data_IF_849723541662
#
_entry.id   IF_849723541662
#
_cell.length_a   1.000
_cell.length_b   1.000
_cell.length_c   1.000
_cell.angle_alpha   90.00
_cell.angle_beta   90.00
_cell.angle_gamma   90.00
#
_symmetry.space_group_name_H-M   'P 1'
#
loop_
_entity.id
_entity.type
_entity.pdbx_description
1 polymer ?
#
# COMPACT_ATOMS: atom_id res chain seq x y z
N UNK A 1 -15.32 60.90 0.60
CA UNK A 1 -14.04 62.25 -0.08
C UNK A 1 -13.52 61.52 -1.73
N UNK A 2 -13.43 62.38 -2.81
CA UNK A 2 -13.25 62.08 -3.97
C UNK A 2 -11.67 61.13 -4.67
N UNK A 3 -12.36 59.93 -5.19
CA UNK A 3 -10.83 60.54 -6.37
C UNK A 3 -11.62 59.65 -7.62
N UNK A 4 -11.36 61.03 -8.81
CA UNK A 4 -12.17 61.18 -10.05
C UNK A 4 -11.74 59.81 -11.46
N UNK A 5 -12.46 59.52 -11.68
CA UNK A 5 -12.55 59.27 -13.26
C UNK A 5 -11.23 58.71 -13.87
N UNK A 6 -10.79 58.02 -14.59
CA UNK A 6 -10.93 58.28 -16.25
C UNK A 6 -11.41 56.39 -17.18
N UNK A 7 -11.68 56.99 -18.05
CA UNK A 7 -12.83 56.22 -19.10
C UNK A 7 -11.75 55.42 -19.93
N UNK A 8 -11.96 54.01 -21.26
CA UNK A 8 -11.21 53.45 -21.82
C UNK A 8 -10.50 53.66 -22.85
N UNK A 9 -9.55 53.15 -23.38
CA UNK A 9 -8.65 53.29 -24.77
C UNK A 9 -9.24 51.67 -25.24
N UNK A 10 -10.03 51.75 -26.57
CA UNK A 10 -9.92 50.58 -27.58
C UNK A 10 -8.13 50.74 -28.40
N UNK A 11 -7.59 49.38 -28.71
CA UNK A 11 -7.17 49.32 -29.92
C UNK A 11 -7.25 47.65 -30.84
N UNK A 12 -7.64 48.12 -31.62
CA UNK A 12 -7.46 47.39 -32.41
C UNK A 12 -6.71 46.41 -33.18
N UNK A 13 -6.23 45.82 -33.59
CA UNK A 13 -5.67 45.62 -35.04
C UNK A 13 -4.84 43.59 -34.51
N UNK A 14 -5.85 42.94 -35.57
CA UNK A 14 -4.59 41.79 -36.53
C UNK A 14 -5.24 40.40 -36.98
N UNK A 15 -6.03 40.46 -37.78
CA UNK A 15 -6.23 38.33 -38.49
C UNK A 15 -4.74 37.69 -38.71
N UNK A 16 -5.12 36.61 -38.07
CA UNK A 16 -4.10 35.65 -38.88
C UNK A 16 -4.98 34.53 -38.94
N UNK A 17 -5.41 33.67 -40.64
CA UNK A 17 -6.10 32.96 -41.08
C UNK A 17 -5.85 31.70 -40.67
N UNK A 18 -7.00 30.98 -40.12
CA UNK A 18 -6.73 29.42 -40.47
C UNK A 18 -6.66 28.41 -41.20
N UNK A 19 -5.72 27.88 -41.11
CA UNK A 19 -5.10 26.37 -42.39
C UNK A 19 -5.28 25.30 -41.63
N UNK A 20 -6.13 24.24 -42.32
CA UNK A 20 -6.00 22.66 -42.04
C UNK A 20 -5.01 21.92 -42.67
N UNK A 21 -4.41 20.93 -42.17
CA UNK A 21 -3.87 19.70 -42.74
C UNK A 21 -4.66 19.09 -43.39
N UNK A 22 -4.34 18.37 -44.60
CA UNK A 22 -5.53 17.56 -45.54
C UNK A 22 -5.54 16.04 -45.23
N UNK A 23 -6.56 15.61 -46.00
CA UNK A 23 -6.91 14.36 -45.54
C UNK A 23 -6.43 13.92 -47.05
N UNK A 24 -5.93 12.80 -47.47
CA UNK A 24 -6.06 12.16 -48.07
C UNK A 24 -5.90 10.56 -48.04
N UNK A 25 -6.54 9.91 -49.11
CA UNK A 25 -7.41 8.37 -49.27
C UNK A 25 -6.00 7.36 -49.86
N UNK A 26 -6.44 5.79 -49.25
CA UNK A 26 -6.11 4.87 -49.90
C UNK A 26 -6.55 3.60 -49.04
N UNK A 27 -8.09 3.11 -49.81
CA UNK A 27 -8.56 2.08 -49.60
C UNK A 27 -7.99 1.13 -50.44
N UNK A 28 -8.58 -0.16 -50.65
CA UNK A 28 -7.91 -1.29 -50.62
C UNK A 28 -7.71 -2.32 -51.51
N UNK A 29 -7.82 -3.69 -51.46
CA UNK A 29 -7.56 -4.68 -52.16
C UNK A 29 -8.65 -5.96 -51.53
N UNK A 30 -9.02 -6.13 -52.41
CA UNK A 30 -10.47 -7.29 -52.34
C UNK A 30 -10.30 -8.45 -52.95
N UNK A 31 -11.29 -9.75 -52.74
CA UNK A 31 -10.85 -11.28 -52.88
C UNK A 31 -10.80 -11.71 -53.60
N UNK A 32 -10.35 -13.08 -53.26
CA UNK A 32 -10.94 -14.15 -54.01
C UNK A 32 -9.27 -15.58 -53.51
N UNK A 33 -9.31 -16.72 -53.67
CA UNK A 33 -11.03 -18.03 -53.89
C UNK A 33 -10.04 -19.03 -54.14
N UNK A 34 -11.09 -20.18 -53.43
CA UNK A 34 -11.07 -21.55 -53.35
C UNK A 34 -12.48 -22.19 -54.29
N UNK A 35 -12.07 -23.32 -54.00
CA UNK A 35 -10.75 -24.81 -54.04
C UNK A 35 -11.43 -25.17 -55.42
N UNK A 36 -11.21 -26.62 -55.81
CA UNK A 36 -11.79 -28.11 -55.14
C UNK A 36 -11.02 -28.94 -54.53
N UNK A 37 -11.46 -30.29 -54.30
CA UNK A 37 -10.72 -31.33 -53.51
C UNK A 37 -11.03 -32.34 -54.52
N UNK A 38 -9.82 -33.45 -54.02
CA UNK A 38 -10.83 -35.09 -53.90
C UNK A 38 -9.61 -35.50 -53.52
N UNK A 39 -10.17 -36.67 -52.50
CA UNK A 39 -9.53 -38.43 -51.92
C UNK A 39 -8.46 -39.04 -51.95
N UNK A 40 -7.79 -39.33 -51.46
CA UNK A 40 -7.57 -40.93 -51.58
C UNK A 40 -6.58 -41.05 -49.99
N UNK A 41 -6.96 -42.12 -49.32
CA UNK A 41 -6.32 -43.40 -47.99
C UNK A 41 -5.92 -44.44 -48.20
N UNK A 42 -5.10 -45.48 -47.27
CA UNK A 42 -3.64 -44.80 -46.79
C UNK A 42 -3.11 -45.98 -47.11
N UNK A 43 -1.16 -45.79 -46.26
CA UNK A 43 -1.33 -47.03 -45.57
C UNK A 43 -0.95 -46.85 -44.49
N UNK A 44 -0.42 -47.65 -43.18
CA UNK A 44 0.32 -47.58 -42.15
C UNK A 44 1.83 -47.24 -41.97
N UNK A 45 1.86 -46.67 -41.14
CA UNK A 45 3.38 -46.51 -40.48
C UNK A 45 3.50 -45.67 -38.74
N UNK A 46 3.87 -46.82 -38.46
CA UNK A 46 3.96 -45.99 -36.78
C UNK A 46 5.07 -44.68 -36.49
N UNK A 47 3.97 -43.87 -36.37
CA UNK A 47 5.08 -42.71 -35.98
C UNK A 47 4.66 -41.74 -34.29
N UNK A 48 4.99 -42.35 -33.27
CA UNK A 48 4.70 -41.41 -32.05
C UNK A 48 4.73 -40.40 -32.43
N UNK A 49 3.81 -39.50 -32.28
CA UNK A 49 3.93 -37.85 -32.07
C UNK A 49 5.03 -37.54 -30.75
N UNK A 50 5.54 -36.50 -31.18
CA UNK A 50 6.40 -36.53 -30.14
C UNK A 50 5.45 -35.42 -29.24
N UNK A 51 5.89 -35.58 -27.78
CA UNK A 51 4.89 -35.39 -26.78
C UNK A 51 5.39 -33.44 -27.18
N UNK A 52 4.29 -33.02 -26.91
CA UNK A 52 4.48 -31.46 -27.07
C UNK A 52 5.13 -30.41 -26.09
N UNK A 53 6.44 -30.10 -25.84
CA UNK A 53 7.21 -29.44 -25.03
C UNK A 53 5.79 -28.76 -23.81
N UNK A 54 6.11 -29.07 -23.20
CA UNK A 54 4.99 -28.26 -21.83
C UNK A 54 6.14 -26.88 -22.04
N UNK A 55 5.50 -26.12 -22.78
CA UNK A 55 6.15 -24.43 -23.16
C UNK A 55 6.46 -24.21 -21.63
N UNK A 56 7.41 -23.89 -21.25
CA UNK A 56 8.18 -23.73 -19.94
C UNK A 56 6.98 -22.04 -19.90
N UNK A 57 6.13 -22.35 -19.24
CA UNK A 57 5.54 -21.04 -18.74
C UNK A 57 6.16 -20.22 -17.74
N UNK A 58 6.73 -19.35 -17.80
CA UNK A 58 7.23 -18.50 -16.08
C UNK A 58 6.60 -18.88 -15.12
N UNK A 59 6.99 -19.85 -14.43
CA UNK A 59 6.46 -20.39 -12.97
C UNK A 59 5.52 -18.77 -12.82
N UNK A 60 4.36 -19.08 -11.72
CA UNK A 60 3.44 -18.11 -11.35
C UNK A 60 4.15 -17.46 -10.38
N UNK A 61 3.94 -15.78 -10.46
CA UNK A 61 4.90 -14.88 -9.30
C UNK A 61 4.72 -15.55 -8.09
N UNK A 62 5.62 -15.57 -7.11
CA UNK A 62 5.33 -16.34 -5.90
C UNK A 62 4.46 -15.35 -5.22
N UNK A 63 3.57 -16.43 -4.49
CA UNK A 63 2.66 -15.73 -3.60
C UNK A 63 3.11 -15.16 -2.35
N UNK A 64 2.21 -14.21 -1.81
CA UNK A 64 3.40 -13.70 -0.12
C UNK A 64 3.49 -14.57 0.30
N UNK A 65 2.14 -15.65 0.36
CA UNK A 65 2.37 -17.07 1.18
C UNK A 65 3.49 -18.07 0.98
N UNK A 66 3.76 -18.14 -0.25
CA UNK A 66 5.06 -19.28 -0.97
C UNK A 66 6.31 -18.08 -0.34
N UNK A 67 6.81 -16.94 -0.47
CA UNK A 67 7.76 -16.06 -0.31
C UNK A 67 7.64 -16.06 1.50
N UNK A 68 7.06 -15.76 1.88
CA UNK A 68 7.02 -15.84 3.32
C UNK A 68 6.77 -17.35 3.98
N UNK A 69 6.22 -18.56 3.61
CA UNK A 69 6.89 -19.76 4.02
C UNK A 69 8.36 -19.97 3.76
N UNK A 70 8.84 -19.37 2.26
CA UNK A 70 10.65 -19.69 2.13
C UNK A 70 11.31 -18.96 3.06
N UNK A 71 10.93 -17.74 3.45
CA UNK A 71 11.75 -16.67 4.90
C UNK A 71 11.52 -17.39 6.09
N UNK A 72 10.75 -17.82 6.32
CA UNK A 72 10.94 -19.04 7.77
C UNK A 72 11.72 -19.70 7.89
N UNK A 73 11.49 -20.62 6.25
CA UNK A 73 12.93 -21.87 6.41
C UNK A 73 14.12 -21.56 7.00
N UNK A 74 14.44 -20.09 6.46
CA UNK A 74 15.87 -19.39 6.82
C UNK A 74 15.81 -18.16 7.29
N UNK A 75 15.27 -17.97 8.43
CA UNK A 75 14.96 -16.47 8.83
C UNK A 75 16.18 -15.92 9.34
N UNK A 76 17.61 -16.38 9.20
CA UNK A 76 18.59 -16.29 10.00
C UNK A 76 19.03 -14.62 8.90
N UNK A 77 18.64 -15.96 7.52
CA UNK A 77 19.52 -14.57 6.85
C UNK A 77 19.16 -13.66 6.05
N UNK A 78 17.40 -13.31 7.36
CA UNK A 78 17.67 -11.73 7.25
C UNK A 78 17.83 -10.84 8.31
N UNK A 79 18.61 -11.34 9.31
CA UNK A 79 19.42 -10.78 10.51
C UNK A 79 21.56 -11.61 10.32
N UNK A 80 21.77 -11.53 9.30
CA UNK A 80 23.05 -12.20 8.99
C UNK A 80 23.67 -10.81 9.37
N UNK A 81 23.60 -9.81 9.48
CA UNK A 81 24.16 -8.33 9.50
C UNK A 81 24.47 -8.00 11.30
N UNK A 82 23.74 -9.11 11.97
CA UNK A 82 23.74 -9.03 13.37
C UNK A 82 24.23 -9.95 14.25
N UNK A 83 25.50 -10.00 15.13
CA UNK A 83 26.01 -11.05 15.48
C UNK A 83 25.25 -11.13 16.86
N UNK A 84 25.67 -11.97 17.77
CA UNK A 84 25.08 -13.19 18.82
C UNK A 84 23.79 -13.05 19.27
N UNK A 85 23.08 -13.34 17.67
CA UNK A 85 21.63 -14.11 17.53
C UNK A 85 21.71 -15.68 18.95
N UNK A 86 20.22 -15.75 19.41
CA UNK A 86 20.25 -16.67 19.93
C UNK A 86 19.58 -18.70 18.88
N UNK A 87 19.26 -18.09 18.14
CA UNK A 87 19.25 -18.62 16.86
C UNK A 87 17.66 -19.23 16.68
N UNK A 88 16.98 -18.52 17.32
CA UNK A 88 15.78 -18.91 17.60
C UNK A 88 14.82 -17.31 16.85
N UNK A 89 13.37 -17.61 16.26
CA UNK A 89 12.98 -17.19 15.53
C UNK A 89 11.65 -16.99 15.76
N UNK A 90 10.74 -15.68 15.77
CA UNK A 90 9.54 -15.77 15.73
C UNK A 90 8.52 -14.53 14.60
N UNK A 91 7.70 -14.85 14.14
CA UNK A 91 6.86 -13.93 13.22
C UNK A 91 5.92 -13.60 14.00
N UNK A 92 4.96 -12.37 13.06
CA UNK A 92 3.51 -12.62 13.20
C UNK A 92 3.14 -11.30 11.40
N UNK A 93 1.87 -11.32 11.27
CA UNK A 93 1.47 -10.67 10.23
C UNK A 93 1.07 -9.13 10.01
N UNK A 94 1.17 -8.21 9.94
CA UNK A 94 0.80 -6.78 9.80
C UNK A 94 0.65 -6.11 8.76
N UNK A 95 -0.47 -5.62 8.10
CA UNK A 95 -0.68 -4.65 7.49
C UNK A 95 0.06 -3.05 7.77
N UNK A 96 0.99 -3.19 7.92
CA UNK A 96 2.26 -1.95 8.46
C UNK A 96 1.94 -1.13 7.16
N UNK A 97 2.04 -1.02 6.07
CA UNK A 97 1.84 0.55 5.15
C UNK A 97 0.45 0.57 5.17
N UNK A 98 -0.62 0.04 5.22
CA UNK A 98 -2.00 0.33 5.01
C UNK A 98 -2.53 0.14 3.76
N UNK A 99 -1.64 -0.46 3.31
CA UNK A 99 -2.42 -0.95 1.70
C UNK A 99 -3.21 -2.44 1.93
N UNK A 100 -3.90 -2.69 2.78
CA UNK A 100 -4.37 -3.98 2.73
C UNK A 100 -3.83 -5.37 2.84
N UNK A 101 -2.48 -5.34 2.13
CA UNK A 101 -2.15 -6.32 2.18
C UNK A 101 -1.00 -6.84 4.20
N UNK A 102 -0.81 -8.02 3.96
CA UNK A 102 -0.04 -8.27 5.31
C UNK A 102 1.17 -8.39 4.96
N UNK A 103 2.49 -7.84 5.78
CA UNK A 103 3.70 -7.59 6.01
C UNK A 103 3.94 -8.68 7.15
N UNK A 104 5.09 -9.37 7.00
CA UNK A 104 5.50 -10.48 7.75
C UNK A 104 6.87 -9.71 8.34
N UNK A 105 6.34 -9.32 9.97
CA UNK A 105 7.68 -8.83 10.71
C UNK A 105 8.03 -10.39 11.76
N UNK A 106 9.55 -10.34 11.46
CA UNK A 106 10.27 -11.35 11.65
C UNK A 106 11.28 -10.88 13.00
N UNK A 107 11.31 -11.64 14.05
CA UNK A 107 12.23 -11.05 15.41
C UNK A 107 12.95 -12.38 15.70
N UNK A 108 14.15 -11.74 15.55
CA UNK A 108 15.26 -12.70 15.89
C UNK A 108 15.52 -12.97 17.36
N UNK A 109 14.79 -13.58 18.23
CA UNK A 109 14.90 -14.03 18.89
C UNK A 109 13.33 -14.80 19.92
N UNK A 110 13.13 -15.49 20.64
CA UNK A 110 12.52 -15.52 21.72
C UNK A 110 11.86 -15.18 22.60
N UNK A 111 12.56 -14.25 23.07
CA UNK A 111 12.91 -14.03 25.02
C UNK A 111 13.91 -12.53 24.75
N UNK A 112 13.43 -11.87 25.78
CA UNK A 112 14.29 -10.70 26.17
C UNK A 112 14.21 -9.69 24.53
N UNK A 113 15.02 -8.43 25.14
CA UNK A 113 14.88 -7.28 23.77
C UNK A 113 15.53 -8.23 22.63
N UNK A 114 15.16 -7.64 21.25
CA UNK A 114 15.29 -8.51 20.05
C UNK A 114 15.31 -7.63 19.05
N UNK A 115 15.65 -8.17 17.93
CA UNK A 115 15.53 -7.33 16.53
C UNK A 115 14.28 -7.73 15.95
N UNK A 116 13.26 -6.65 15.42
CA UNK A 116 12.48 -7.03 14.69
C UNK A 116 12.98 -6.35 13.27
N UNK A 117 12.56 -6.62 12.34
CA UNK A 117 12.23 -6.53 10.97
C UNK A 117 10.68 -6.54 10.15
N UNK A 118 10.76 -5.75 9.32
CA UNK A 118 9.54 -6.23 8.34
C UNK A 118 9.82 -6.53 7.17
N UNK A 119 8.91 -7.39 6.53
CA UNK A 119 8.99 -8.10 5.12
C UNK A 119 8.45 -7.72 4.51
N UNK A 120 7.74 -7.79 3.32
CA UNK A 120 7.31 -7.30 2.11
C UNK A 120 7.96 -8.06 0.64
N UNK A 121 6.58 -8.58 0.12
CA UNK A 121 6.68 -8.54 -0.77
C UNK A 121 6.13 -7.69 -2.54
N UNK A 122 7.19 -7.02 -2.70
CA UNK A 122 7.53 -5.96 -3.78
C UNK A 122 7.64 -6.17 -5.34
N UNK A 123 6.67 -6.66 -6.16
CA UNK A 123 7.13 -6.81 -7.50
C UNK A 123 7.27 -8.26 -7.56
N UNK A 124 6.65 -9.05 -6.96
CA UNK A 124 7.14 -10.71 -6.83
C UNK A 124 8.60 -10.83 -5.92
N UNK A 125 9.40 -10.09 -5.49
CA UNK A 125 10.61 -9.80 -4.93
C UNK A 125 10.35 -9.33 -3.26
N UNK A 126 10.71 -10.18 -2.64
CA UNK A 126 10.56 -10.54 -1.07
C UNK A 126 11.93 -9.55 -0.64
N UNK A 127 11.34 -8.47 0.03
CA UNK A 127 11.97 -7.39 0.55
C UNK A 127 11.98 -7.07 2.13
N UNK A 128 13.07 -7.14 2.77
CA UNK A 128 13.20 -6.74 3.89
C UNK A 128 14.19 -5.63 4.45
N UNK A 129 13.46 -4.87 5.69
CA UNK A 129 13.53 -3.60 5.85
C UNK A 129 15.37 -3.93 6.33
N UNK A 130 16.03 -2.39 6.11
CA UNK A 130 17.31 -2.62 6.76
C UNK A 130 17.66 -2.30 7.88
N UNK A 131 16.70 -1.56 8.19
CA UNK A 131 16.69 -1.04 9.75
C UNK A 131 15.58 -2.02 10.42
N UNK A 132 16.14 -1.84 12.08
CA UNK A 132 15.09 -3.05 12.61
C UNK A 132 14.86 -1.99 13.88
N UNK A 133 13.77 -2.48 14.55
CA UNK A 133 13.15 -2.07 16.20
C UNK A 133 13.54 -3.37 16.44
N UNK A 134 13.02 -2.91 18.24
CA UNK A 134 13.70 -3.83 19.07
C UNK A 134 12.46 -4.17 20.08
N UNK A 135 11.67 -5.35 19.95
CA UNK A 135 10.96 -5.70 20.91
C UNK A 135 11.24 -7.23 22.29
N UNK A 136 10.39 -6.52 23.21
CA UNK A 136 10.48 -7.76 24.45
C UNK A 136 9.43 -8.72 24.24
N UNK A 137 9.81 -9.88 24.57
CA UNK A 137 8.09 -11.08 24.22
C UNK A 137 7.58 -10.92 25.09
N UNK A 138 7.94 -10.56 26.48
CA UNK A 138 7.22 -10.69 27.88
C UNK A 138 6.70 -9.19 28.29
N UNK A 139 6.44 -8.34 27.17
CA UNK A 139 5.26 -7.26 27.55
C UNK A 139 6.02 -6.57 28.37
N UNK A 140 7.44 -6.35 28.03
CA UNK A 140 8.80 -5.31 28.52
C UNK A 140 9.09 -4.52 27.97
N UNK A 141 9.51 -3.42 28.07
CA UNK A 141 10.41 -2.30 27.35
C UNK A 141 11.86 -2.82 26.84
N UNK A 142 11.92 -2.32 24.99
CA UNK A 142 10.95 -2.37 24.49
C UNK A 142 10.12 -2.76 23.69
N UNK A 143 9.26 -2.70 23.69
CA UNK A 143 7.79 -3.15 22.96
C UNK A 143 7.18 -2.56 21.50
N UNK A 144 7.38 -3.42 20.65
CA UNK A 144 6.61 -2.97 19.65
C UNK A 144 5.27 -3.51 19.09
N UNK A 145 4.62 -2.54 18.31
CA UNK A 145 2.95 -2.49 18.49
C UNK A 145 2.62 -1.67 17.20
N UNK A 146 1.70 -2.33 16.86
CA UNK A 146 0.74 -1.56 16.16
C UNK A 146 -0.86 -0.53 16.82
N UNK A 147 -0.08 1.11 16.53
CA UNK A 147 -1.41 1.42 17.00
C UNK A 147 -2.60 1.60 16.47
N UNK A 148 -2.83 0.51 15.55
CA UNK A 148 -4.70 0.00 14.54
C UNK A 148 -5.21 1.48 14.11
N UNK A 149 -4.69 2.55 14.41
CA UNK A 149 -5.04 3.90 13.81
C UNK A 149 -4.71 4.82 12.62
N UNK A 150 -3.18 4.46 12.47
CA UNK A 150 -2.73 4.95 11.53
C UNK A 150 -1.46 3.46 11.09
N UNK A 151 -1.23 3.66 9.69
CA UNK A 151 0.24 2.84 9.29
C UNK A 151 1.25 3.13 9.89
N UNK A 152 1.75 1.78 10.13
CA UNK A 152 3.26 1.62 10.90
C UNK A 152 3.21 0.94 12.10
N UNK A 153 4.51 0.92 12.61
CA UNK A 153 4.95 0.76 14.08
C UNK A 153 5.28 2.03 15.08
N UNK A 154 4.45 1.60 16.02
CA UNK A 154 5.15 2.30 17.34
C UNK A 154 6.15 1.38 17.99
N UNK A 155 7.18 1.84 18.57
CA UNK A 155 7.95 1.60 19.95
C UNK A 155 8.00 2.38 20.82
N UNK A 156 7.96 1.69 21.65
CA UNK A 156 7.78 2.18 23.56
C UNK A 156 8.59 1.84 24.21
N UNK A 157 10.13 2.96 24.57
CA UNK A 157 10.84 2.73 25.21
C UNK A 157 10.70 3.32 26.80
N UNK A 158 11.39 2.38 28.03
CA UNK A 158 11.74 3.42 29.23
C UNK A 158 12.69 3.17 29.56
N UNK A 159 13.11 4.22 30.07
CA UNK A 159 14.34 4.37 31.07
C UNK A 159 14.26 4.06 32.46
N UNK A 160 12.87 3.21 33.16
CA UNK A 160 12.60 2.88 34.34
C UNK A 160 11.80 3.75 34.63
N UNK A 161 11.62 5.21 34.59
CA UNK A 161 11.24 6.44 35.46
C UNK A 161 10.15 7.05 34.08
N UNK A 162 10.40 7.02 32.79
CA UNK A 162 9.49 7.59 31.75
C UNK A 162 9.65 6.63 30.91
N UNK A 163 7.94 6.76 29.99
CA UNK A 163 7.87 5.88 28.56
C UNK A 163 7.97 6.60 27.25
N UNK A 164 8.62 6.68 26.49
CA UNK A 164 8.54 7.12 24.99
C UNK A 164 8.27 6.59 24.18
N UNK A 165 7.09 7.02 23.81
CA UNK A 165 6.91 6.46 21.91
C UNK A 165 7.19 7.18 21.05
N UNK A 166 7.44 6.29 20.10
CA UNK A 166 8.16 6.81 18.40
C UNK A 166 7.25 5.57 17.63
N UNK A 167 7.17 6.78 16.56
CA UNK A 167 6.14 6.22 15.18
C UNK A 167 7.10 6.01 14.37
N UNK A 168 7.24 5.01 13.49
CA UNK A 168 7.85 4.66 12.62
C UNK A 168 6.71 4.17 11.22
N UNK A 169 7.13 4.52 9.98
CA UNK A 169 6.28 4.15 8.93
C UNK A 169 6.87 3.60 7.72
N UNK A 170 6.56 2.58 7.11
CA UNK A 170 7.12 1.71 5.66
C UNK A 170 7.60 2.72 4.87
N UNK A 171 8.85 3.24 4.28
CA UNK A 171 9.24 3.98 3.19
C UNK A 171 10.03 2.29 2.20
N UNK A 172 9.14 1.59 1.87
CA UNK A 172 10.23 0.66 1.00
C UNK A 172 10.93 -0.03 2.06
N UNK A 173 12.09 -0.10 1.82
CA UNK A 173 13.17 -0.99 2.78
C UNK A 173 13.51 -0.53 4.31
N UNK A 174 12.86 0.63 4.62
CA UNK A 174 13.33 1.79 5.94
C UNK A 174 11.96 1.50 6.45
N UNK A 175 12.40 1.78 7.52
CA UNK A 175 11.57 2.41 8.80
C UNK A 175 11.74 3.75 9.35
N UNK A 176 11.05 4.65 7.96
CA UNK A 176 10.93 6.03 8.62
C UNK A 176 10.81 6.39 9.86
N UNK A 177 11.15 7.18 10.83
CA UNK A 177 10.63 7.84 12.04
C UNK A 177 9.37 9.22 11.76
N UNK A 178 8.39 8.86 11.63
CA UNK A 178 7.19 9.64 10.86
C UNK A 178 7.23 11.07 12.74
N UNK A 179 7.09 10.42 13.85
CA UNK A 179 6.46 10.83 15.09
C UNK A 179 7.25 10.36 16.46
N UNK A 180 7.67 11.35 17.23
CA UNK A 180 8.27 11.05 18.57
C UNK A 180 9.56 11.14 18.46
N UNK A 181 10.26 10.76 19.94
CA UNK A 181 9.76 10.50 21.09
C UNK A 181 8.61 11.43 21.65
N UNK A 182 7.53 10.87 21.80
CA UNK A 182 6.40 11.70 22.91
C UNK A 182 6.97 11.00 23.93
N UNK A 183 6.69 11.69 25.59
CA UNK A 183 7.31 11.54 26.81
C UNK A 183 5.40 10.83 27.05
N UNK A 184 4.92 9.88 27.38
CA UNK A 184 4.15 9.55 28.02
C UNK A 184 4.17 9.30 29.40
N UNK A 185 2.69 10.15 30.45
CA UNK A 185 2.98 9.59 31.78
C UNK A 185 2.94 8.06 31.88
N UNK A 186 3.34 7.55 32.92
CA UNK A 186 3.14 5.89 33.37
C UNK A 186 1.49 5.08 33.61
N UNK A 187 0.88 5.27 32.54
CA UNK A 187 -0.73 5.07 32.85
C UNK A 187 -0.83 3.83 31.30
N UNK A 188 -1.17 2.77 31.40
CA UNK A 188 -1.04 2.03 30.94
C UNK A 188 -1.80 2.63 29.33
N UNK A 189 -0.91 2.69 28.37
CA UNK A 189 -1.24 2.96 26.81
C UNK A 189 -1.99 1.96 26.31
N UNK A 190 -1.93 0.82 26.31
CA UNK A 190 -2.13 -0.27 25.46
C UNK A 190 -3.77 -0.45 25.38
N UNK A 191 -4.28 0.56 26.21
CA UNK A 191 -6.06 -0.16 26.19
C UNK A 191 -6.74 0.35 24.40
N UNK A 192 -6.22 0.82 23.62
CA UNK A 192 -6.35 0.82 22.20
C UNK A 192 -5.25 0.51 21.27
N UNK A 193 -4.26 -0.21 21.53
CA UNK A 193 -3.41 -1.18 20.24
C UNK A 193 -3.84 -1.80 20.11
N UNK A 194 -2.92 -2.55 19.16
CA UNK A 194 -2.85 -3.70 18.31
C UNK A 194 -1.60 -4.63 18.83
N UNK A 195 -1.55 -5.35 19.90
CA UNK A 195 0.27 -5.59 20.56
C UNK A 195 0.04 -6.85 19.09
N UNK A 196 1.47 -7.11 19.14
CA UNK A 196 1.96 -7.90 18.22
C UNK A 196 2.12 -9.28 18.66
N UNK A 197 0.99 -9.88 18.25
CA UNK A 197 1.13 -11.69 18.95
C UNK A 197 3.04 -12.74 18.17
N UNK A 198 3.54 -13.05 18.80
CA UNK A 198 4.46 -13.49 18.37
C UNK A 198 4.17 -15.15 17.85
N UNK A 199 4.13 -15.58 16.91
CA UNK A 199 4.41 -17.22 16.27
C UNK A 199 5.70 -18.00 16.25
N UNK A 200 5.90 -18.44 16.85
CA UNK A 200 7.29 -19.25 16.47
C UNK A 200 7.43 -19.50 14.87
N UNK A 201 8.77 -19.44 14.22
CA UNK A 201 9.05 -20.04 13.17
C UNK A 201 8.31 -20.62 12.51
N UNK A 202 8.75 -21.52 13.47
CA UNK A 202 8.13 -22.93 12.94
C UNK A 202 6.69 -23.55 13.05
N UNK A 203 6.27 -22.87 13.41
CA UNK A 203 4.53 -22.73 13.34
C UNK A 203 4.25 -21.91 12.44
N UNK A 204 3.77 -22.98 11.10
CA UNK A 204 2.78 -21.94 9.97
C UNK A 204 1.71 -21.41 9.95
N UNK A 205 0.81 -21.94 10.94
CA UNK A 205 -0.55 -21.72 11.23
C UNK A 205 -1.06 -20.09 10.75
N UNK A 206 -0.22 -19.38 11.36
CA UNK A 206 -0.51 -17.58 10.90
C UNK A 206 -0.70 -17.39 9.60
N UNK A 207 0.38 -18.35 8.60
CA UNK A 207 0.14 -17.71 6.88
C UNK A 207 -1.38 -18.11 7.08
N UNK A 208 -2.23 -18.73 7.32
CA UNK A 208 -3.41 -18.98 7.25
C UNK A 208 -4.30 -17.93 6.78
N UNK A 209 -3.96 -16.64 7.32
CA UNK A 209 -4.31 -15.33 7.40
C UNK A 209 -4.28 -14.62 6.26
N UNK A 210 -3.11 -15.15 5.34
CA UNK A 210 -2.69 -14.32 3.80
C UNK A 210 -3.68 -14.81 2.91
N UNK A 211 -4.73 -15.92 3.48
CA UNK A 211 -5.53 -16.49 2.25
C UNK A 211 -7.21 -16.24 2.76
N UNK A 212 -7.19 -14.77 3.53
CA UNK A 212 -8.47 -14.23 3.56
C UNK A 212 -8.83 -13.62 2.70
N UNK A 213 -10.00 -13.28 2.41
CA UNK A 213 -10.34 -12.40 1.01
C UNK A 213 -9.86 -10.92 1.04
N UNK A 214 -9.47 -10.15 0.26
CA UNK A 214 -9.13 -8.64 0.42
C UNK A 214 -10.45 -8.20 0.64
N UNK A 215 -10.23 -7.16 1.88
CA UNK A 215 -11.02 -6.37 2.29
C UNK A 215 -11.61 -5.34 1.66
N UNK A 216 -11.14 -4.96 0.65
CA UNK A 216 -11.73 -3.70 -0.27
C UNK A 216 -12.73 -4.32 -1.39
N UNK A 217 -12.87 -5.87 -1.23
CA UNK A 217 -14.05 -6.18 -1.86
C UNK A 217 -15.58 -5.61 -1.36
N UNK A 218 -15.20 -4.94 -0.69
CA UNK A 218 -16.72 -4.59 0.11
C UNK A 218 -16.49 -2.89 -0.03
N UNK A 219 -17.84 -2.54 -0.56
CA UNK A 219 -17.20 -0.79 -0.98
C UNK A 219 -17.55 -0.28 0.94
N UNK A 220 -16.58 0.96 0.81
CA UNK A 220 -16.33 1.89 2.22
C UNK A 220 -17.21 2.94 1.89
N UNK A 221 -17.09 3.61 3.13
CA UNK A 221 -17.32 4.78 2.85
C UNK A 221 -17.29 5.62 4.85
N UNK A 222 -16.51 6.78 4.68
CA UNK A 222 -16.19 7.78 5.83
C UNK A 222 -16.79 9.32 5.95
N UNK A 223 -16.61 9.90 7.43
CA UNK A 223 -16.23 11.36 7.67
C UNK A 223 -14.90 11.35 7.75
N UNK A 224 -14.01 12.34 6.95
CA UNK A 224 -12.45 12.23 6.98
C UNK A 224 -12.41 14.05 8.25
N UNK A 225 -12.40 13.96 8.77
CA UNK A 225 -11.51 14.98 9.23
C UNK A 225 -10.02 15.34 9.33
N UNK A 226 -9.97 16.74 8.81
CA UNK A 226 -8.87 17.36 8.19
C UNK A 226 -7.93 17.94 9.31
N UNK A 227 -6.74 17.81 9.66
CA UNK A 227 -5.84 18.71 10.68
C UNK A 227 -4.83 19.17 9.25
N UNK A 228 -4.37 20.50 10.00
CA UNK A 228 -3.66 20.91 8.26
C UNK A 228 -3.30 22.66 8.88
N UNK A 229 -1.80 22.83 8.26
CA UNK A 229 -1.47 23.92 8.74
C UNK A 229 -2.12 25.26 7.83
N UNK A 230 -2.47 24.81 6.81
CA UNK A 230 -3.37 25.87 6.19
C UNK A 230 -4.89 26.10 7.45
N UNK A 231 -5.27 27.57 7.61
CA UNK A 231 -5.97 27.81 8.51
C UNK A 231 -7.56 27.32 8.17
N UNK A 232 -7.75 27.83 6.88
CA UNK A 232 -8.97 27.98 6.03
C UNK A 232 -9.60 25.90 5.81
N UNK A 233 -8.76 25.37 6.15
CA UNK A 233 -8.89 23.93 6.17
C UNK A 233 -8.85 23.10 6.96
N UNK A 234 -8.30 23.13 7.98
CA UNK A 234 -8.45 22.76 9.49
C UNK A 234 -9.62 22.78 10.12
N UNK A 235 -9.64 21.39 11.14
CA UNK A 235 -10.64 20.83 11.17
C UNK A 235 -12.14 20.77 10.75
N UNK A 236 -12.00 20.94 8.85
CA UNK A 236 -12.89 20.52 7.82
C UNK A 236 -13.33 19.14 8.00
N UNK A 237 -13.95 18.62 7.88
CA UNK A 237 -14.56 17.64 7.44
C UNK A 237 -15.67 17.34 6.59
N UNK A 238 -15.34 16.29 5.48
CA UNK A 238 -15.76 16.27 4.47
C UNK A 238 -15.91 14.59 3.77
N UNK A 239 -16.63 13.88 3.35
CA UNK A 239 -16.80 12.45 3.02
C UNK A 239 -16.14 11.90 2.21
N UNK A 240 -15.61 10.25 2.38
CA UNK A 240 -15.16 9.65 1.27
C UNK A 240 -15.72 8.33 0.89
N UNK A 241 -15.56 8.39 -0.01
CA UNK A 241 -16.36 6.73 -0.60
C UNK A 241 -15.31 6.12 -1.38
N UNK A 242 -15.12 4.72 -0.97
CA UNK A 242 -14.17 3.44 -1.18
C UNK A 242 -15.12 2.75 -2.18
N UNK A 243 -14.77 2.55 -3.41
CA UNK A 243 -15.82 1.82 -4.48
C UNK A 243 -14.84 0.20 -3.77
N UNK A 244 -15.65 -0.44 -4.25
CA UNK A 244 -15.49 -2.21 -4.20
C UNK A 244 -13.82 -2.37 -5.33
N UNK A 245 -13.11 -3.03 -4.82
CA UNK A 245 -11.73 -3.77 -5.69
C UNK A 245 -11.76 -4.52 -6.11
N UNK A 246 -11.69 -4.88 -7.36
CA UNK A 246 -11.99 -6.02 -8.19
C UNK A 246 -10.43 -6.83 -8.69
N UNK A 247 -10.02 -7.95 -7.82
CA UNK A 247 -8.60 -8.35 -7.92
C UNK A 247 -7.85 -7.34 -7.35
N UNK A 248 -6.40 -7.41 -8.14
CA UNK A 248 -5.20 -6.64 -7.80
C UNK A 248 -5.28 -5.32 -8.27
N UNK A 249 -6.99 -4.91 -8.80
CA UNK A 249 -7.13 -3.83 -9.35
C UNK A 249 -7.00 -2.68 -8.70
N UNK A 250 -7.42 -1.34 -8.87
CA UNK A 250 -7.58 -0.21 -8.15
C UNK A 250 -9.00 0.24 -7.84
N UNK A 251 -8.98 0.97 -6.71
CA UNK A 251 -10.31 1.54 -5.68
C UNK A 251 -10.58 2.48 -6.46
N UNK A 252 -11.75 2.44 -7.06
CA UNK A 252 -12.44 3.34 -6.93
C UNK A 252 -12.52 4.85 -5.86
N UNK A 253 -12.47 5.71 -5.96
CA UNK A 253 -12.41 7.13 -4.87
C UNK A 253 -13.26 7.84 -5.52
N UNK A 254 -14.56 8.55 -4.44
CA UNK A 254 -15.34 9.39 -4.52
C UNK A 254 -15.31 10.57 -3.52
N UNK A 255 -14.78 11.64 -3.61
CA UNK A 255 -15.14 12.88 -2.82
C UNK A 255 -16.73 13.49 -3.12
N UNK A 256 -17.54 13.19 -2.52
CA UNK A 256 -19.27 13.76 -2.93
C UNK A 256 -19.38 15.17 -2.46
N UNK A 257 -18.95 15.58 -1.63
CA UNK A 257 -18.96 16.89 -1.25
C UNK A 257 -18.16 17.99 -1.38
N UNK A 258 -16.82 17.66 -2.55
CA UNK A 258 -15.56 18.22 -3.25
C UNK A 258 -16.43 17.92 -4.51
N UNK A 259 -16.84 17.29 -5.48
CA UNK A 259 -17.28 16.65 -6.18
C UNK A 259 -16.05 16.40 -7.19
N UNK A 260 -15.75 15.15 -6.52
CA UNK A 260 -14.14 14.68 -6.83
C UNK A 260 -14.60 13.40 -7.56
N UNK A 261 -13.95 12.48 -8.87
CA UNK A 261 -13.16 11.51 -8.29
C UNK A 261 -12.55 11.09 -8.86
N UNK A 262 -11.84 9.78 -8.30
CA UNK A 262 -10.76 8.86 -9.23
C UNK A 262 -10.68 7.60 -8.31
N UNK A 263 -9.42 7.16 -8.30
CA UNK A 263 -8.76 5.66 -8.27
C UNK A 263 -7.64 5.56 -7.39
N UNK A 264 -7.30 4.94 -6.37
CA UNK A 264 -6.26 4.10 -5.79
C UNK A 264 -5.47 3.04 -6.27
N UNK A 265 -4.15 3.02 -6.32
CA UNK A 265 -3.53 2.57 -6.58
C UNK A 265 -2.45 1.91 -5.79
N UNK A 266 -2.12 0.81 -5.13
CA UNK A 266 -1.45 0.31 -4.17
C UNK A 266 0.00 0.65 -4.46
N UNK A 267 1.17 1.43 -3.90
CA UNK A 267 2.21 1.54 -3.75
C UNK A 267 3.09 1.35 -2.62
N UNK A 268 4.16 0.84 -2.95
CA UNK A 268 5.64 0.64 -2.73
C UNK A 268 6.31 1.60 -2.99
N UNK A 269 7.27 2.41 -1.88
CA UNK A 269 8.39 2.78 -2.41
C UNK A 269 9.54 2.13 -3.08
N UNK A 270 10.41 2.57 -4.13
CA UNK A 270 11.70 2.21 -3.95
C UNK A 270 12.62 2.37 -2.89
N UNK A 271 13.40 1.39 -2.42
CA UNK A 271 14.69 1.12 -1.61
C UNK A 271 15.52 2.82 -1.86
N UNK A 272 15.42 3.87 -0.53
CA UNK A 272 15.73 4.80 -0.36
C UNK A 272 14.68 6.08 -0.64
N UNK A 273 13.40 6.05 -1.62
CA UNK A 273 12.69 7.06 -2.05
C UNK A 273 12.14 7.27 -0.44
N UNK A 274 11.81 8.66 -0.15
CA UNK A 274 10.89 9.29 1.12
C UNK A 274 9.38 9.04 0.55
N UNK A 275 8.93 8.68 -0.18
CA UNK A 275 7.56 8.38 -0.12
C UNK A 275 6.87 7.32 1.16
N UNK A 276 5.82 7.52 1.22
CA UNK A 276 5.08 6.42 1.94
C UNK A 276 4.48 5.63 1.35
N UNK A 277 4.68 3.79 1.66
CA UNK A 277 3.72 3.00 1.34
C UNK A 277 2.45 3.08 1.24
N UNK A 278 1.47 2.48 1.18
CA UNK A 278 -0.03 2.51 0.85
C UNK A 278 -0.63 2.46 -0.45
N UNK A 279 -1.51 3.71 -0.39
CA UNK A 279 -2.59 3.89 -1.63
C UNK A 279 -1.97 5.25 -1.93
N UNK A 280 -1.81 4.96 -3.62
CA UNK A 280 -1.50 6.54 -4.40
C UNK A 280 -2.78 7.03 -4.98
N UNK A 281 -3.52 8.00 -4.66
CA UNK A 281 -4.16 8.78 -5.40
C UNK A 281 -4.61 9.17 -6.75
N UNK A 282 -5.11 8.94 -7.54
CA UNK A 282 -5.26 9.57 -8.65
C UNK A 282 -6.23 9.94 -8.73
N UNK A 283 -6.80 11.45 -8.93
CA UNK A 283 -7.82 12.38 -9.05
C UNK A 283 -8.18 12.52 -11.00
N UNK A 284 -9.58 11.95 -11.31
CA UNK A 284 -9.78 11.54 -12.87
C UNK A 284 -10.64 12.38 -13.05
N UNK A 285 -11.49 13.19 -12.13
CA UNK A 285 -12.55 14.25 -12.86
C UNK A 285 -12.71 15.53 -11.05
N UNK A 286 -12.89 16.63 -11.69
CA UNK A 286 -13.35 17.62 -10.70
C UNK A 286 -11.51 18.54 -10.16
N UNK A 287 -11.52 19.44 -9.25
CA UNK A 287 -10.50 19.93 -8.91
C UNK A 287 -9.92 19.73 -7.33
N UNK A 288 -9.65 18.45 -7.17
CA UNK A 288 -9.43 18.36 -5.87
C UNK A 288 -8.06 18.08 -5.60
N UNK A 289 -6.87 18.21 -4.81
CA UNK A 289 -5.59 17.74 -5.03
C UNK A 289 -5.33 16.36 -5.26
N UNK A 290 -4.29 16.39 -6.06
CA UNK A 290 -4.30 14.89 -6.95
C UNK A 290 -2.83 14.08 -6.07
N UNK A 291 -2.70 13.20 -5.94
CA UNK A 291 -1.65 12.40 -5.75
C UNK A 291 -1.33 12.43 -4.29
N UNK A 292 -2.07 12.26 -3.60
CA UNK A 292 -1.88 12.07 -1.99
C UNK A 292 -1.57 10.68 -1.61
N UNK A 293 -1.12 10.03 -0.34
CA UNK A 293 -1.63 8.75 0.15
C UNK A 293 -2.52 8.41 0.84
N UNK A 294 -2.91 7.56 0.67
CA UNK A 294 -4.31 6.82 1.63
C UNK A 294 -3.87 6.05 2.34
N UNK A 295 -3.71 5.15 3.61
CA UNK A 295 -3.45 4.24 4.28
C UNK A 295 -4.83 3.78 4.55
N UNK A 296 -5.11 2.52 4.47
CA UNK A 296 -6.49 1.99 5.02
C UNK A 296 -6.31 1.09 6.01
N UNK A 297 -6.07 0.88 6.94
CA UNK A 297 -6.50 0.12 8.93
C UNK A 297 -7.86 -0.76 8.56
N UNK A 298 -7.62 -1.62 8.14
CA UNK A 298 -9.32 -2.54 7.95
C UNK A 298 -8.93 -3.81 8.78
N UNK A 299 -9.18 -4.00 9.58
CA UNK A 299 -9.50 -5.01 10.46
C UNK A 299 -10.59 -5.78 11.13
N UNK A 300 -11.23 -6.89 12.08
CA UNK A 300 -12.53 -7.26 12.60
C UNK A 300 -13.00 -6.18 13.54
N UNK A 301 -11.95 -5.17 13.98
CA UNK A 301 -12.72 -4.38 15.63
C UNK A 301 -12.50 -2.88 15.03
N UNK A 302 -11.85 -2.35 14.34
CA UNK A 302 -11.68 -0.86 13.32
C UNK A 302 -11.15 -0.84 12.32
N UNK A 303 -12.01 -0.18 11.02
CA UNK A 303 -11.89 -0.12 9.98
C UNK A 303 -11.86 1.86 10.20
N UNK A 304 -10.04 1.97 9.45
CA UNK A 304 -10.00 3.66 9.38
C UNK A 304 -9.36 3.70 8.24
N UNK A 305 -9.86 5.28 7.54
CA UNK A 305 -8.94 5.45 6.46
C UNK A 305 -7.68 7.45 7.16
N UNK A 306 -6.78 6.95 6.64
CA UNK A 306 -5.78 8.29 7.02
C UNK A 306 -5.59 8.58 5.44
N UNK A 307 -5.35 10.05 5.21
CA UNK A 307 -4.76 10.54 4.04
C UNK A 307 -3.86 11.33 4.46
N UNK A 308 -2.25 11.53 3.85
CA UNK A 308 -1.52 12.45 3.54
C UNK A 308 -1.58 13.35 2.33
N UNK A 309 -1.78 14.52 2.61
CA UNK A 309 -1.74 15.38 1.38
C UNK A 309 0.16 15.41 0.63
N UNK A 310 -0.04 15.34 -0.88
CA UNK A 310 1.36 15.09 -1.29
C UNK A 310 2.17 16.86 -1.12
N UNK A 311 1.49 17.59 -0.59
CA UNK A 311 2.54 18.64 0.10
C UNK A 311 3.01 18.89 1.58
N UNK A 312 2.29 17.34 2.17
CA UNK A 312 2.87 17.47 3.69
C UNK A 312 1.68 18.28 5.00
N UNK A 313 1.43 19.17 4.16
CA UNK A 313 0.82 19.99 5.07
C UNK A 313 -0.17 19.79 5.44
N UNK A 314 -1.28 18.84 5.03
CA UNK A 314 -2.35 18.69 6.49
C UNK A 314 -2.21 16.99 5.76
N UNK A 315 -3.12 16.43 6.91
CA UNK A 315 -3.60 15.24 6.78
C UNK A 315 -5.76 15.30 7.07
N UNK A 316 -5.96 13.84 6.70
CA UNK A 316 -6.81 13.64 7.17
C UNK A 316 -7.28 12.53 7.57
N UNK A 317 -8.12 12.16 9.06
CA UNK A 317 -8.97 10.69 8.79
C UNK A 317 -10.27 10.71 9.29
N UNK A 318 -10.92 9.48 9.69
CA UNK A 318 -11.73 9.33 9.58
C UNK A 318 -12.11 7.78 10.01
N UNK A 319 -13.09 7.07 10.75
CA UNK A 319 -13.49 5.68 10.91
C UNK A 319 -14.05 5.61 9.50
N UNK A 320 -14.08 4.54 8.92
CA UNK A 320 -14.66 3.77 7.80
C UNK A 320 -15.92 2.92 8.32
N UNK A 321 -16.90 2.62 7.51
CA UNK A 321 -18.09 2.05 7.55
C UNK A 321 -18.50 0.87 6.27
N UNK A 322 -18.56 -0.15 6.37
CA UNK A 322 -19.23 -0.72 5.01
C UNK A 322 -20.55 -0.51 4.40
N UNK A 323 -20.01 0.16 3.33
CA UNK A 323 -21.11 0.78 2.71
C UNK A 323 -21.95 -0.34 1.50
N UNK A 324 -23.22 -0.57 1.49
CA UNK A 324 -24.05 -1.11 0.66
C UNK A 324 -25.66 -1.33 1.09
#
# INVERSE_FOLDING_TARGET
MALETNSPTTADTGSVKEVPPPADSAAPPAPGAAPPASEQAPPAGDDVAPVAEQENLPAPPASSRDAYTAALADPAQYFADIDGLDGTFAYDLVDVDGDTKLELLLRAGTQGPAPVRVLQLVDGTLTATTDYLVDSADNTYPTVFTAGVQPGLTQYESDGTTLTATQFELHGNRLVKAFGPEETVVGNPLSGVTLIHWTPSTDSTQLTELDQPDPLTVPREGSMKQVSDIPELNGQSYRVQFGARHGEGRVPVTYPDLGCTGFLEPVNASAGEEMQDGFRETITEGTCDNGGTWHLAINDSRERATYNAPTGRYHAEGPLNRSG
#
